data_IF_193650983236
#
_entry.id   IF_193650983236
#
_cell.length_a   1.000
_cell.length_b   1.000
_cell.length_c   1.000
_cell.angle_alpha   90.00
_cell.angle_beta   90.00
_cell.angle_gamma   90.00
#
_symmetry.space_group_name_H-M   'P 1'
#
loop_
_entity.id
_entity.type
_entity.pdbx_description
1 polymer ?
#
# COMPACT_ATOMS: atom_id res chain seq x y z
N UNK A 1 27.67 12.27 15.16
CA UNK A 1 26.85 11.66 15.07
C UNK A 1 26.19 11.33 15.18
N UNK A 2 26.05 11.34 14.57
CA UNK A 2 25.58 11.39 14.33
C UNK A 2 23.97 11.20 14.23
N UNK A 3 24.33 10.79 14.28
CA UNK A 3 23.60 10.49 14.48
C UNK A 3 22.60 10.16 14.07
N UNK A 4 22.80 10.44 13.86
CA UNK A 4 22.09 9.82 13.50
C UNK A 4 21.54 9.74 13.57
N UNK A 5 21.57 9.29 14.02
CA UNK A 5 21.72 8.95 13.85
C UNK A 5 21.43 8.37 14.34
N UNK A 6 20.94 8.26 14.30
CA UNK A 6 21.05 7.93 14.92
C UNK A 6 19.12 7.60 15.14
N UNK A 7 19.20 8.20 15.12
CA UNK A 7 17.87 8.05 15.98
C UNK A 7 17.72 7.16 15.13
N UNK A 8 17.84 6.63 14.75
CA UNK A 8 17.15 5.43 13.99
C UNK A 8 17.21 4.51 14.81
N UNK A 9 18.45 4.31 15.23
CA UNK A 9 18.58 3.46 16.17
C UNK A 9 17.72 2.99 17.11
N UNK A 10 16.94 4.11 17.87
CA UNK A 10 16.09 3.97 18.68
C UNK A 10 14.71 3.82 18.27
N UNK A 11 14.78 3.78 17.32
CA UNK A 11 13.63 3.08 16.38
C UNK A 11 13.71 1.85 17.01
N UNK A 12 14.38 0.71 16.87
CA UNK A 12 14.44 -0.53 16.98
C UNK A 12 13.47 -0.92 18.44
N UNK A 13 13.27 -0.08 19.23
CA UNK A 13 12.19 -0.37 20.14
C UNK A 13 10.86 -0.81 19.75
N UNK A 14 10.51 0.09 18.61
CA UNK A 14 9.32 -0.13 17.33
C UNK A 14 9.68 -1.54 16.58
N UNK A 15 8.70 -2.14 16.61
CA UNK A 15 8.61 -3.14 15.88
C UNK A 15 8.02 -2.36 14.50
N UNK A 16 8.49 -2.82 13.34
CA UNK A 16 8.24 -2.30 11.77
C UNK A 16 7.14 -2.16 11.51
N UNK A 17 6.47 -1.10 11.11
CA UNK A 17 4.73 -1.37 11.21
C UNK A 17 4.81 -2.38 9.79
N UNK A 18 3.02 -2.71 9.99
CA UNK A 18 2.66 -3.92 9.11
C UNK A 18 0.95 -3.84 9.67
N UNK A 19 0.66 -4.85 9.20
CA UNK A 19 -0.84 -4.29 8.45
C UNK A 19 -1.89 -4.50 9.81
N UNK A 20 -1.37 -5.22 10.98
CA UNK A 20 -1.83 -4.46 12.42
C UNK A 20 -1.88 -3.28 12.54
N UNK A 21 -0.96 -2.36 12.09
CA UNK A 21 -1.46 -0.52 12.19
C UNK A 21 -2.03 -0.19 11.05
N UNK A 22 -2.77 -0.78 10.31
CA UNK A 22 -3.66 -0.82 9.35
C UNK A 22 -5.01 0.65 9.85
N UNK A 23 -5.35 0.50 10.57
CA UNK A 23 -6.82 1.17 11.30
C UNK A 23 -6.02 2.87 11.43
N UNK A 24 -4.73 2.47 12.14
CA UNK A 24 -4.63 3.79 12.08
C UNK A 24 -4.07 4.73 11.33
N UNK A 25 -3.19 3.92 9.89
CA UNK A 25 -3.41 3.92 9.06
C UNK A 25 -4.60 5.32 8.36
N UNK A 26 -5.70 4.12 8.40
CA UNK A 26 -6.93 4.88 7.64
C UNK A 26 -7.65 5.94 8.38
N UNK A 27 -7.31 5.82 9.93
CA UNK A 27 -7.95 6.91 10.58
C UNK A 27 -7.26 8.09 9.85
N UNK A 28 -5.56 8.47 10.15
CA UNK A 28 -4.76 8.98 9.70
C UNK A 28 -5.44 9.50 8.01
N UNK A 29 -6.01 9.35 7.41
CA UNK A 29 -6.03 9.52 5.91
C UNK A 29 -7.28 9.65 6.14
N UNK A 30 -8.81 9.43 6.72
CA UNK A 30 -9.88 10.32 6.88
C UNK A 30 -9.58 11.29 7.64
N UNK A 31 -8.39 11.92 8.74
CA UNK A 31 -8.81 13.01 9.00
C UNK A 31 -7.89 14.11 8.10
N UNK A 32 -7.65 13.50 7.04
CA UNK A 32 -6.86 14.40 5.94
C UNK A 32 -8.22 14.59 4.90
N UNK A 33 -8.90 13.95 5.05
CA UNK A 33 -10.39 14.37 4.31
C UNK A 33 -10.32 13.20 3.11
N UNK A 34 -9.98 12.30 2.98
CA UNK A 34 -9.88 11.30 2.04
C UNK A 34 -11.01 10.21 2.59
N UNK A 35 -11.95 10.22 1.58
CA UNK A 35 -13.46 8.74 2.03
C UNK A 35 -12.49 7.64 1.78
N UNK A 36 -12.36 6.73 2.93
CA UNK A 36 -11.67 5.61 2.86
C UNK A 36 -12.40 4.48 3.44
N UNK A 37 -12.80 3.08 2.52
CA UNK A 37 -13.34 1.90 2.68
C UNK A 37 -12.64 1.03 2.90
N UNK A 38 -12.60 -0.48 3.87
CA UNK A 38 -11.64 -1.40 4.13
C UNK A 38 -12.19 -2.51 4.01
N UNK A 39 -11.74 -2.96 3.42
CA UNK A 39 -12.60 -4.69 3.11
C UNK A 39 -11.58 -5.57 3.35
N UNK A 40 -11.72 -6.53 4.75
CA UNK A 40 -11.01 -7.12 5.05
C UNK A 40 -11.27 -8.95 5.00
N UNK A 41 -10.94 -9.96 4.08
CA UNK A 41 -11.83 -10.78 3.63
C UNK A 41 -10.71 -12.35 4.15
N UNK A 42 -11.25 -13.69 4.75
CA UNK A 42 -10.35 -14.42 5.34
C UNK A 42 -9.34 -14.09 6.59
N UNK A 43 -8.42 -14.93 6.81
CA UNK A 43 -8.28 -14.83 8.17
C UNK A 43 -6.60 -15.01 7.68
N UNK A 44 -6.15 -13.69 8.54
CA UNK A 44 -4.90 -13.42 8.59
C UNK A 44 -3.49 -14.65 9.08
N UNK A 45 -3.43 -15.24 8.08
CA UNK A 45 -2.34 -16.49 9.00
C UNK A 45 -0.64 -15.50 9.66
N UNK A 46 0.04 -16.02 9.91
CA UNK A 46 1.61 -15.36 10.65
C UNK A 46 1.63 -15.00 9.27
N UNK A 47 2.33 -13.51 9.55
CA UNK A 47 2.95 -13.44 8.23
C UNK A 47 4.34 -13.11 8.47
N UNK A 48 5.21 -13.40 7.65
CA UNK A 48 6.67 -13.03 7.69
C UNK A 48 6.98 -11.21 7.96
N UNK A 49 7.41 -11.00 8.81
CA UNK A 49 7.63 -9.58 8.61
C UNK A 49 7.82 -8.71 7.82
N UNK A 50 8.41 -8.89 6.70
CA UNK A 50 9.07 -8.41 5.45
C UNK A 50 8.04 -8.46 4.29
N UNK A 51 6.73 -9.02 4.60
CA UNK A 51 5.19 -9.36 3.87
C UNK A 51 4.56 -8.21 4.78
N UNK A 52 4.75 -8.21 6.51
CA UNK A 52 3.37 -7.39 6.69
C UNK A 52 4.12 -5.77 6.24
N UNK A 53 5.67 -5.64 6.26
CA UNK A 53 5.82 -4.10 6.20
C UNK A 53 5.66 -4.21 5.09
N UNK A 54 5.67 -4.91 3.65
CA UNK A 54 5.67 -4.49 2.42
C UNK A 54 3.67 -4.32 2.06
N UNK A 55 3.29 -4.62 2.76
CA UNK A 55 2.01 -4.68 2.49
C UNK A 55 1.34 -3.66 3.25
N UNK A 56 1.95 -3.11 4.49
CA UNK A 56 1.65 -1.54 4.89
C UNK A 56 2.06 -0.55 4.17
N UNK A 57 3.14 -0.40 3.25
CA UNK A 57 3.94 0.47 2.57
C UNK A 57 3.11 0.46 1.23
N UNK A 58 2.41 -0.44 0.88
CA UNK A 58 2.23 -0.71 -0.49
C UNK A 58 0.81 0.13 0.27
N UNK A 59 -0.07 0.28 1.17
CA UNK A 59 -1.17 0.48 1.48
C UNK A 59 -1.23 2.14 1.24
N UNK A 60 0.04 2.51 2.31
CA UNK A 60 0.47 3.67 2.84
C UNK A 60 1.03 4.92 1.38
N UNK A 61 1.66 4.02 0.06
CA UNK A 61 2.00 4.99 -0.79
C UNK A 61 0.57 5.21 -1.18
N UNK A 62 0.06 4.13 -1.71
CA UNK A 62 -1.17 4.29 -2.68
C UNK A 62 -1.89 5.56 -2.47
N UNK A 63 -2.37 5.45 -0.56
CA UNK A 63 -3.17 6.57 -0.39
C UNK A 63 -2.82 7.91 0.02
N UNK A 64 -1.64 7.68 -0.28
CA UNK A 64 -0.59 9.42 -0.67
C UNK A 64 -0.71 9.69 -1.69
N UNK A 65 -0.84 8.62 -2.70
CA UNK A 65 -0.67 8.96 -4.06
C UNK A 65 -2.19 9.47 -4.48
N UNK A 66 -3.26 9.07 -3.82
CA UNK A 66 -4.40 9.39 -4.45
C UNK A 66 -4.80 10.58 -3.46
N UNK A 67 -4.09 11.29 -2.48
CA UNK A 67 -4.28 12.31 -1.91
C UNK A 67 -3.78 13.29 -2.78
N UNK A 68 -2.46 13.01 -3.41
CA UNK A 68 -2.11 14.32 -4.23
C UNK A 68 -2.51 13.98 -5.52
N UNK A 69 -3.19 13.04 -6.28
CA UNK A 69 -3.46 13.37 -7.07
C UNK A 69 -5.16 13.09 -7.48
N UNK A 70 -5.53 12.70 -7.07
CA UNK A 70 -7.17 11.73 -7.61
C UNK A 70 -8.21 13.30 -7.15
N UNK A 71 -7.67 14.05 -6.27
CA UNK A 71 -8.30 14.93 -5.85
C UNK A 71 -9.72 14.83 -4.89
N UNK A 72 -10.79 15.14 -4.61
CA UNK A 72 -12.22 14.55 -3.98
C UNK A 72 -12.36 13.17 -4.65
N UNK A 73 -12.00 12.09 -4.19
CA UNK A 73 -12.18 10.31 -4.50
C UNK A 73 -12.52 10.30 -3.39
N UNK A 74 -13.03 8.80 -3.24
CA UNK A 74 -13.33 7.60 -1.96
C UNK A 74 -12.36 6.12 -2.62
N UNK A 75 -11.73 6.03 -1.83
CA UNK A 75 -11.22 4.81 -2.07
C UNK A 75 -11.08 3.64 -1.36
N UNK A 76 -11.09 2.58 -2.31
CA UNK A 76 -11.39 1.00 -1.30
C UNK A 76 -10.29 0.22 -0.97
N UNK A 77 -9.74 -0.19 0.52
CA UNK A 77 -8.25 -0.99 0.47
C UNK A 77 -9.16 -2.34 0.95
N UNK A 78 -8.63 -3.46 0.08
CA UNK A 78 -9.34 -4.81 0.15
C UNK A 78 -8.08 -5.22 0.73
N UNK A 79 -8.24 -5.89 1.83
CA UNK A 79 -7.00 -7.06 2.18
C UNK A 79 -7.30 -8.35 2.39
N UNK A 80 -7.31 -9.45 1.24
CA UNK A 80 -7.75 -10.70 0.64
C UNK A 80 -6.53 -11.69 1.35
N UNK A 81 -6.99 -12.40 2.57
CA UNK A 81 -5.89 -13.42 2.57
C UNK A 81 -6.54 -14.59 2.02
N UNK A 82 -5.31 -15.46 1.74
CA UNK A 82 -5.33 -16.70 1.59
C UNK A 82 -3.80 -17.71 1.72
N UNK A 83 -4.43 -18.93 1.45
CA UNK A 83 -3.57 -20.60 2.36
C UNK A 83 -1.88 -19.58 1.47
N UNK A 84 -1.72 -19.47 0.02
CA UNK A 84 -0.63 -19.08 -0.10
C UNK A 84 -0.23 -17.58 -0.29
N UNK A 85 -0.91 -16.59 -0.13
CA UNK A 85 -0.50 -15.00 -0.90
C UNK A 85 -1.55 -14.22 0.39
N UNK A 86 -1.10 -12.98 0.41
CA UNK A 86 -1.76 -11.64 0.68
C UNK A 86 -2.36 -11.19 -0.25
N UNK A 87 -3.35 -10.43 -0.52
CA UNK A 87 -3.81 -9.63 -2.08
C UNK A 87 -3.74 -8.72 -1.40
N UNK A 88 -3.01 -7.35 -1.64
CA UNK A 88 -3.74 -5.86 -1.40
C UNK A 88 -3.99 -4.97 -2.66
N UNK A 89 -5.48 -4.66 -2.49
CA UNK A 89 -5.96 -3.74 -3.47
C UNK A 89 -6.24 -2.69 -3.38
N UNK A 90 -5.96 -1.16 -3.83
CA UNK A 90 -6.35 -0.28 -3.44
C UNK A 90 -6.89 0.60 -4.95
N UNK A 91 -8.07 0.97 -4.49
CA UNK A 91 -8.73 1.55 -5.76
C UNK A 91 -9.79 2.46 -5.07
N UNK A 92 -9.53 3.78 -6.14
CA UNK A 92 -10.16 4.98 -5.86
C UNK A 92 -11.18 5.20 -7.19
N UNK A 93 -11.67 6.20 -7.16
CA UNK A 93 -12.24 6.70 -8.08
C UNK A 93 -12.56 8.18 -8.58
N UNK A 94 -11.27 8.42 -8.41
CA UNK A 94 -11.21 10.04 -8.69
C UNK A 94 -11.05 9.85 -10.37
N UNK A 95 -11.03 11.28 -10.59
CA UNK A 95 -10.89 11.63 -12.24
C UNK A 95 -9.64 11.19 -12.44
N UNK A 96 -9.54 10.37 -13.56
CA UNK A 96 -7.84 10.19 -14.39
C UNK A 96 -7.40 11.70 -14.95
N UNK A 97 -6.67 12.40 -14.47
CA UNK A 97 -5.93 13.61 -15.13
C UNK A 97 -5.56 13.35 -16.55
N UNK A 98 -6.35 14.33 -17.17
CA UNK A 98 -6.21 14.22 -18.54
C UNK A 98 -4.85 14.13 -19.34
N UNK A 99 -3.58 15.06 -18.72
CA UNK A 99 -2.22 14.98 -18.68
C UNK A 99 -1.02 14.23 -17.77
N UNK A 100 -1.85 14.22 -16.50
CA UNK A 100 -0.74 14.25 -15.33
C UNK A 100 -0.73 12.55 -15.18
N UNK A 101 -1.60 12.17 -16.25
CA UNK A 101 -1.67 10.18 -15.75
C UNK A 101 0.01 9.72 -16.35
N UNK A 102 0.37 10.01 -16.87
CA UNK A 102 1.70 9.09 -17.23
C UNK A 102 2.50 9.44 -15.52
N UNK A 103 2.51 10.62 -15.07
CA UNK A 103 3.32 11.24 -13.95
C UNK A 103 2.55 10.13 -13.13
N UNK A 104 1.81 10.28 -12.71
CA UNK A 104 1.36 9.07 -11.55
C UNK A 104 1.85 7.41 -11.81
N UNK A 105 1.71 7.20 -13.04
CA UNK A 105 1.58 5.82 -13.77
C UNK A 105 3.01 5.42 -13.65
N UNK A 106 3.96 6.75 -13.68
CA UNK A 106 5.70 6.11 -13.78
C UNK A 106 6.71 6.89 -12.43
N UNK A 107 5.35 7.46 -11.73
CA UNK A 107 6.37 7.82 -10.06
C UNK A 107 6.57 7.01 -9.60
N UNK A 108 8.24 7.33 -9.02
CA UNK A 108 9.08 6.35 -8.16
C UNK A 108 8.31 5.85 -7.36
N UNK A 109 7.04 6.42 -6.52
CA UNK A 109 6.49 5.71 -5.56
C UNK A 109 5.61 4.49 -6.22
N UNK A 110 5.43 3.96 -7.25
CA UNK A 110 5.14 3.09 -7.80
C UNK A 110 6.19 2.29 -8.39
N UNK A 111 7.30 2.54 -8.59
CA UNK A 111 8.15 2.12 -9.27
C UNK A 111 8.88 1.27 -8.02
N UNK A 112 9.08 1.89 -6.94
CA UNK A 112 9.06 1.23 -5.47
C UNK A 112 8.12 0.21 -4.70
N UNK A 113 6.97 0.37 -5.17
CA UNK A 113 6.17 -0.55 -4.77
C UNK A 113 5.96 -2.14 -5.46
N UNK A 114 6.50 -1.74 -6.66
CA UNK A 114 6.44 -2.73 -7.71
C UNK A 114 8.00 -3.65 -7.37
N UNK A 115 8.81 -2.54 -6.45
CA UNK A 115 10.28 -3.60 -6.64
C UNK A 115 10.30 -4.18 -5.33
N UNK A 116 9.10 -3.95 -4.07
CA UNK A 116 8.71 -4.11 -2.99
C UNK A 116 8.10 -6.07 -3.03
N UNK A 117 7.35 -5.84 -3.56
CA UNK A 117 6.60 -6.86 -4.28
C UNK A 117 7.61 -7.98 -4.62
N UNK A 118 8.12 -7.27 -6.01
CA UNK A 118 8.95 -8.82 -6.32
C UNK A 118 10.17 -9.13 -5.53
N UNK A 119 10.60 -8.16 -4.80
CA UNK A 119 11.94 -8.87 -3.90
C UNK A 119 11.03 -9.77 -2.96
N UNK A 120 10.05 -9.92 -2.69
CA UNK A 120 9.30 -11.17 -1.93
C UNK A 120 8.53 -12.01 -2.80
N UNK A 121 9.30 -11.96 -4.29
CA UNK A 121 8.41 -12.95 -5.11
C UNK A 121 6.68 -12.86 -5.27
N UNK A 122 6.44 -11.88 -5.21
CA UNK A 122 5.29 -11.08 -5.11
C UNK A 122 5.33 -10.80 -6.41
N UNK A 123 4.43 -9.88 -6.67
CA UNK A 123 4.09 -9.07 -8.28
C UNK A 123 3.35 -7.51 -7.79
N UNK A 124 3.03 -6.86 -8.38
CA UNK A 124 2.58 -5.42 -8.04
C UNK A 124 1.40 -5.02 -10.17
N UNK A 125 0.82 -4.65 -9.71
CA UNK A 125 0.41 -3.90 -10.73
C UNK A 125 -0.48 -2.58 -10.72
N UNK A 126 -0.19 -1.42 -11.04
CA UNK A 126 -1.23 -0.40 -11.24
C UNK A 126 -1.84 0.04 -12.23
N UNK A 127 -2.51 0.90 -12.55
CA UNK A 127 -2.99 1.87 -13.98
C UNK A 127 -5.01 2.24 -13.39
N UNK A 128 -4.81 3.28 -14.82
CA UNK A 128 -6.25 3.56 -14.24
C UNK A 128 -7.24 2.89 -14.91
N UNK A 129 -8.36 2.95 -14.27
CA UNK A 129 -9.56 1.85 -14.28
C UNK A 129 -10.09 2.25 -15.15
N UNK A 130 -11.10 1.24 -16.38
CA UNK A 130 -11.66 1.42 -17.24
C UNK A 130 -13.08 2.59 -16.28
N UNK A 131 -13.16 3.61 -16.81
CA UNK A 131 -14.73 4.20 -16.41
C UNK A 131 -14.14 5.04 -15.25
N UNK A 132 -12.96 5.35 -14.75
CA UNK A 132 -12.10 6.44 -14.14
C UNK A 132 -11.70 5.53 -13.21
N UNK A 133 -10.83 6.44 -12.55
CA UNK A 133 -9.94 5.87 -11.41
C UNK A 133 -9.20 4.88 -11.46
N UNK A 134 -8.20 5.01 -10.05
CA UNK A 134 -6.83 4.12 -10.42
C UNK A 134 -6.61 2.66 -9.11
N UNK A 135 -6.01 1.80 -10.01
CA UNK A 135 -6.11 0.73 -8.81
C UNK A 135 -4.61 0.40 -8.91
N UNK A 136 -4.42 -0.20 -7.53
CA UNK A 136 -3.11 -0.58 -7.74
C UNK A 136 -3.36 -2.31 -6.58
N UNK A 137 -2.49 -3.08 -7.37
CA UNK A 137 -3.26 -4.49 -7.26
C UNK A 137 -1.91 -5.52 -6.71
N UNK A 138 -1.77 -5.87 -5.82
CA UNK A 138 0.09 -6.51 -4.79
C UNK A 138 -0.75 -8.00 -4.77
N UNK A 139 0.27 -8.61 -5.30
CA UNK A 139 0.08 -10.14 -4.64
C UNK A 139 1.48 -10.47 -3.50
N UNK A 140 1.15 -10.68 -2.41
CA UNK A 140 2.50 -11.09 -1.88
C UNK A 140 2.43 -12.33 -0.83
N UNK A 141 3.63 -13.18 -1.39
CA UNK A 141 3.99 -14.73 -1.06
C UNK A 141 3.39 -14.64 0.50
N UNK A 142 2.97 -15.28 1.29
CA UNK A 142 2.83 -15.38 2.74
C UNK A 142 3.90 -16.50 3.56
N UNK A 143 4.35 -17.09 3.03
CA UNK A 143 5.62 -18.12 3.21
C UNK A 143 6.65 -17.85 2.27
N UNK A 144 7.55 -18.04 2.77
CA UNK A 144 9.19 -18.44 2.07
C UNK A 144 9.24 -19.44 1.36
N UNK A 145 10.06 -18.83 0.06
CA UNK A 145 10.24 -20.21 -1.13
C UNK A 145 10.84 -21.27 -0.21
N UNK A 146 10.80 -22.55 0.27
CA UNK A 146 11.76 -23.07 0.25
C UNK A 146 13.03 -23.10 -0.56
#
# INVERSE_FOLDING_TARGET
MLTTLRQDDDAPRSPAPGLDRLPELIELTRAAGLGVEVEITGTAPPLPAAVHLAAYRIIQESLTNVARHAGRARVTVRVTYDDADVHVEIDDDGTAPSDGAAAVGTGSGIIGMRERATALGGDLSAGFRPGGGFRVSARLPVRSSP
#
